data_IF_728079923692
#
_entry.id   IF_728079923692
#
_cell.length_a   1.000
_cell.length_b   1.000
_cell.length_c   1.000
_cell.angle_alpha   90.00
_cell.angle_beta   90.00
_cell.angle_gamma   90.00
#
_symmetry.space_group_name_H-M   'P 1'
#
loop_
_entity.id
_entity.type
_entity.pdbx_description
1 polymer ?
#
# COMPACT_ATOMS: atom_id res chain seq x y z
N UNK A 1 16.80 -7.70 -23.06
CA UNK A 1 16.67 -6.14 -23.88
C UNK A 1 15.53 -5.48 -23.25
N UNK A 2 14.68 -5.28 -23.95
CA UNK A 2 13.55 -4.43 -23.82
C UNK A 2 13.36 -3.97 -22.24
N UNK A 3 13.08 -5.08 -21.39
CA UNK A 3 12.66 -4.89 -20.39
C UNK A 3 13.32 -4.32 -19.06
N UNK A 4 14.92 -3.88 -19.13
CA UNK A 4 15.35 -3.24 -18.87
C UNK A 4 15.70 -2.07 -18.68
N UNK A 5 15.23 -1.86 -19.86
CA UNK A 5 15.28 -0.40 -20.25
C UNK A 5 13.47 -0.04 -19.77
N UNK A 6 12.61 -0.64 -19.28
CA UNK A 6 11.23 -0.17 -19.22
C UNK A 6 11.04 -0.17 -18.08
N UNK A 7 12.22 -0.80 -17.04
CA UNK A 7 12.00 -0.75 -15.28
C UNK A 7 12.85 0.03 -14.97
N UNK A 8 13.81 0.87 -16.00
CA UNK A 8 15.03 1.71 -15.34
C UNK A 8 13.95 3.30 -15.91
N UNK A 9 13.39 3.69 -16.90
CA UNK A 9 12.64 4.18 -17.10
C UNK A 9 11.15 4.61 -15.98
N UNK A 10 10.59 3.25 -15.68
CA UNK A 10 10.02 3.77 -14.13
C UNK A 10 10.06 4.42 -13.12
N UNK A 11 11.64 3.64 -13.26
CA UNK A 11 12.69 4.25 -11.63
C UNK A 11 12.63 5.11 -11.61
N UNK A 12 13.12 5.96 -13.09
CA UNK A 12 13.56 7.30 -13.37
C UNK A 12 12.13 7.79 -13.23
N UNK A 13 11.35 7.87 -13.71
CA UNK A 13 9.95 8.41 -13.56
C UNK A 13 9.44 8.38 -11.82
N UNK A 14 9.60 7.13 -11.02
CA UNK A 14 9.19 7.80 -9.97
C UNK A 14 10.21 8.29 -8.99
N UNK A 15 11.61 8.41 -9.13
CA UNK A 15 12.04 9.45 -8.55
C UNK A 15 11.90 10.40 -9.17
N UNK A 16 11.90 11.03 -10.04
CA UNK A 16 11.03 12.11 -10.19
C UNK A 16 9.87 12.66 -9.56
N UNK A 17 8.95 11.81 -9.75
CA UNK A 17 7.87 12.14 -8.80
C UNK A 17 7.97 12.32 -7.90
N UNK A 18 8.69 11.08 -6.66
CA UNK A 18 9.45 11.60 -5.60
C UNK A 18 9.39 12.64 -5.55
N UNK A 19 10.60 13.57 -6.08
CA UNK A 19 11.20 15.06 -5.92
C UNK A 19 9.86 15.98 -5.95
N UNK A 20 9.03 15.84 -7.05
CA UNK A 20 8.01 16.83 -7.25
C UNK A 20 6.87 16.65 -6.43
N UNK A 21 6.45 15.83 -5.24
CA UNK A 21 5.57 15.19 -4.33
C UNK A 21 7.10 15.74 -3.14
N UNK A 22 8.26 15.90 -2.57
CA UNK A 22 8.56 16.73 -1.95
C UNK A 22 8.35 18.40 -2.02
N UNK A 23 8.88 18.66 -3.50
CA UNK A 23 8.84 20.24 -3.56
C UNK A 23 7.56 20.94 -3.16
N UNK A 24 6.59 19.80 -3.98
CA UNK A 24 4.98 20.25 -3.51
C UNK A 24 4.73 20.87 -1.99
N UNK A 25 5.52 19.85 -1.21
CA UNK A 25 5.29 20.43 0.67
C UNK A 25 5.86 21.64 0.75
N UNK A 26 7.03 21.72 0.26
CA UNK A 26 7.66 23.39 0.39
C UNK A 26 7.01 23.83 -0.03
N UNK A 27 5.92 24.59 -1.06
CA UNK A 27 5.03 25.47 -1.12
C UNK A 27 3.65 25.38 -0.49
N UNK A 28 3.68 24.17 0.27
CA UNK A 28 2.40 24.39 1.72
C UNK A 28 3.18 24.50 2.91
N UNK A 29 4.19 24.88 3.33
CA UNK A 29 4.42 25.06 4.45
C UNK A 29 4.02 25.97 4.89
N UNK A 30 3.94 27.37 4.17
CA UNK A 30 3.54 28.67 3.95
C UNK A 30 1.82 28.36 4.83
N UNK A 31 0.95 26.80 4.51
CA UNK A 31 -0.43 26.54 5.03
C UNK A 31 -0.67 25.69 5.76
N UNK A 32 -1.30 25.90 7.33
CA UNK A 32 -0.92 25.36 8.47
C UNK A 32 -0.90 24.35 8.02
N UNK A 33 -1.17 23.37 7.37
CA UNK A 33 -2.10 21.46 6.97
C UNK A 33 -0.54 20.56 7.20
N UNK A 34 -0.41 20.61 9.02
CA UNK A 34 0.89 20.04 9.31
C UNK A 34 0.68 18.65 9.18
N UNK A 35 -0.65 17.88 8.98
CA UNK A 35 -0.39 16.50 9.10
C UNK A 35 -0.60 15.61 7.69
N UNK A 36 -0.94 16.71 6.90
CA UNK A 36 -1.08 15.80 5.23
C UNK A 36 0.83 16.69 5.03
N UNK A 37 1.33 17.16 5.59
CA UNK A 37 2.67 17.46 5.03
C UNK A 37 3.82 16.23 5.42
N UNK A 38 3.40 15.64 6.56
CA UNK A 38 4.09 14.80 7.37
C UNK A 38 4.19 13.15 6.27
N UNK A 39 2.43 13.31 5.87
CA UNK A 39 2.21 11.90 5.28
C UNK A 39 3.10 12.23 3.70
N UNK A 40 2.92 12.99 2.77
CA UNK A 40 3.34 13.10 1.74
C UNK A 40 5.09 13.33 1.79
N UNK A 41 5.84 13.52 2.99
CA UNK A 41 7.10 13.50 3.16
C UNK A 41 7.50 12.16 3.05
N UNK A 42 6.95 11.52 4.40
CA UNK A 42 6.82 10.05 3.98
C UNK A 42 6.66 9.13 3.27
N UNK A 43 5.81 9.81 2.61
CA UNK A 43 5.55 8.86 1.40
C UNK A 43 6.65 8.92 0.08
N UNK A 44 7.30 10.31 -0.45
CA UNK A 44 8.05 10.72 -1.14
C UNK A 44 9.36 9.91 -0.78
N UNK A 45 10.03 10.33 0.86
CA UNK A 45 10.73 9.67 1.16
C UNK A 45 10.88 8.03 0.87
N UNK A 46 9.92 7.19 1.46
CA UNK A 46 9.77 5.62 1.11
C UNK A 46 9.94 5.07 -0.41
N UNK A 47 9.24 6.14 -1.34
CA UNK A 47 9.16 6.28 -2.60
C UNK A 47 10.55 6.04 -3.67
N UNK A 48 10.62 6.79 -3.36
CA UNK A 48 12.37 7.49 -3.74
C UNK A 48 13.65 6.50 -3.28
N UNK A 49 13.39 5.94 -1.82
CA UNK A 49 13.87 4.64 -1.54
C UNK A 49 13.74 3.45 -2.21
N UNK A 50 12.67 3.02 -2.65
CA UNK A 50 12.26 1.89 -3.05
C UNK A 50 12.53 1.82 -4.69
N UNK A 51 12.55 3.61 -5.35
CA UNK A 51 12.84 3.25 -6.54
C UNK A 51 14.28 3.44 -6.76
N UNK A 52 14.83 4.22 -6.01
CA UNK A 52 16.80 4.03 -5.93
C UNK A 52 16.80 2.39 -5.95
N UNK A 53 16.66 1.99 -5.10
CA UNK A 53 17.01 0.24 -4.55
C UNK A 53 16.72 -0.68 -5.65
N UNK A 54 15.73 -0.36 -6.83
CA UNK A 54 15.42 -0.92 -8.04
C UNK A 54 16.35 -0.33 -8.85
N UNK A 55 16.71 0.58 -9.10
CA UNK A 55 17.80 1.25 -9.46
C UNK A 55 19.10 0.68 -9.90
N UNK A 56 19.21 0.76 -8.37
CA UNK A 56 20.77 0.22 -8.61
C UNK A 56 20.48 -1.48 -8.81
N UNK A 57 19.78 -2.11 -7.88
CA UNK A 57 19.54 -3.52 -8.29
C UNK A 57 19.58 -3.95 -9.80
N UNK A 58 18.72 -2.84 -10.59
CA UNK A 58 18.34 -3.42 -12.19
C UNK A 58 20.05 -2.57 -12.70
N UNK A 59 20.70 -2.03 -12.25
CA UNK A 59 22.08 -1.66 -12.86
C UNK A 59 23.15 -3.05 -12.60
N UNK A 60 22.93 -3.69 -11.61
CA UNK A 60 24.26 -4.75 -10.88
C UNK A 60 23.62 -5.76 -11.49
N UNK A 61 22.10 -6.59 -11.73
CA UNK A 61 22.05 -7.55 -12.50
C UNK A 61 21.52 -8.04 -13.41
N UNK A 62 22.51 -8.93 -13.94
CA UNK A 62 22.48 -9.24 -15.36
C UNK A 62 20.81 -10.09 -16.18
N UNK A 63 20.57 -10.17 -14.80
CA UNK A 63 19.12 -10.68 -15.23
C UNK A 63 17.67 -10.17 -15.97
N UNK A 64 17.77 -10.82 -16.96
CA UNK A 64 16.74 -9.71 -18.00
C UNK A 64 15.11 -10.48 -17.27
N UNK A 65 14.83 -10.10 -16.70
CA UNK A 65 13.71 -10.15 -15.69
C UNK A 65 12.61 -9.94 -16.46
N UNK A 66 11.55 -11.29 -16.95
CA UNK A 66 11.15 -11.58 -17.53
C UNK A 66 9.41 -10.98 -16.70
N UNK A 67 8.85 -10.35 -17.50
CA UNK A 67 7.17 -9.71 -16.55
C UNK A 67 6.06 -10.80 -17.35
N UNK A 68 6.34 -11.81 -16.25
CA UNK A 68 5.16 -12.35 -16.94
C UNK A 68 3.61 -11.93 -16.79
N UNK A 69 2.91 -11.26 -17.16
CA UNK A 69 2.02 -10.56 -17.66
C UNK A 69 0.71 -11.75 -16.52
N UNK A 70 0.48 -11.74 -15.72
CA UNK A 70 -0.62 -12.73 -14.99
C UNK A 70 -0.83 -13.77 -15.53
N UNK A 71 0.75 -14.67 -15.12
CA UNK A 71 0.36 -16.30 -15.63
C UNK A 71 -1.20 -16.85 -15.31
N UNK A 72 -1.83 -15.72 -14.26
CA UNK A 72 -3.43 -16.59 -14.16
C UNK A 72 -4.50 -15.65 -14.08
N UNK A 73 -4.86 -15.41 -15.28
CA UNK A 73 -5.84 -13.96 -15.52
C UNK A 73 -7.16 -14.46 -14.42
N UNK A 74 -7.55 -15.21 -14.18
CA UNK A 74 -8.52 -15.42 -13.04
C UNK A 74 -8.12 -15.24 -11.51
N UNK A 75 -7.05 -15.55 -11.23
CA UNK A 75 -6.70 -15.16 -9.86
C UNK A 75 -6.53 -13.55 -9.74
N UNK A 76 -5.81 -13.24 -10.70
CA UNK A 76 -5.68 -11.53 -10.89
C UNK A 76 -6.88 -11.04 -10.80
N UNK A 77 -8.08 -11.03 -11.58
CA UNK A 77 -9.40 -11.05 -11.19
C UNK A 77 -10.22 -10.95 -10.42
N UNK A 78 -10.03 -12.12 -9.83
CA UNK A 78 -10.67 -12.40 -8.07
C UNK A 78 -9.94 -11.49 -7.20
N UNK A 79 -8.59 -11.01 -7.31
CA UNK A 79 -8.26 -10.10 -6.49
C UNK A 79 -8.66 -8.76 -6.69
N UNK A 80 -8.36 -8.04 -7.72
CA UNK A 80 -9.29 -7.30 -8.11
C UNK A 80 -10.81 -6.57 -7.70
N UNK A 81 -11.49 -7.66 -7.58
CA UNK A 81 -12.99 -8.09 -7.10
C UNK A 81 -13.06 -8.27 -5.19
N UNK A 82 -12.04 -8.75 -4.69
CA UNK A 82 -11.94 -8.89 -3.51
C UNK A 82 -11.39 -7.45 -3.07
N UNK A 83 -10.74 -6.97 -3.81
CA UNK A 83 -10.56 -5.28 -3.31
C UNK A 83 -11.38 -3.82 -3.42
N UNK A 84 -12.20 -4.46 -4.74
CA UNK A 84 -13.60 -3.49 -4.63
C UNK A 84 -14.57 -4.16 -3.09
N UNK A 85 -14.29 -5.13 -2.84
CA UNK A 85 -15.00 -5.68 -1.91
C UNK A 85 -14.94 -5.24 -0.26
N UNK A 86 -13.29 -4.94 -0.31
CA UNK A 86 -12.92 -4.22 0.69
C UNK A 86 -13.14 -3.10 0.92
N UNK A 87 -13.22 -2.27 -0.19
CA UNK A 87 -13.36 -0.80 -0.37
C UNK A 87 -14.51 -0.44 0.49
N UNK A 88 -15.70 -1.77 -0.55
CA UNK A 88 -17.07 -1.25 0.19
C UNK A 88 -17.75 -1.72 1.74
N UNK A 89 -16.89 -2.69 1.85
CA UNK A 89 -16.99 -2.92 3.64
C UNK A 89 -16.68 -2.20 4.37
N UNK A 90 -15.19 -1.49 4.33
CA UNK A 90 -14.22 -0.49 4.79
C UNK A 90 -15.05 0.45 5.55
N UNK A 91 -15.77 1.14 4.96
CA UNK A 91 -17.16 2.15 4.99
C UNK A 91 -17.97 1.39 6.29
N UNK A 92 -18.29 0.53 6.72
CA UNK A 92 -19.12 -0.29 7.58
C UNK A 92 -18.50 -1.09 8.77
N UNK A 93 -17.33 -1.78 8.06
CA UNK A 93 -16.47 -2.68 8.98
C UNK A 93 -15.47 -1.39 10.08
N UNK A 94 -14.61 -0.60 9.58
CA UNK A 94 -13.52 0.17 9.47
C UNK A 94 -12.40 -0.71 8.75
N UNK A 95 -11.62 -0.23 9.35
CA UNK A 95 -9.80 -0.31 8.71
C UNK A 95 -9.52 -1.73 8.93
N UNK A 96 -9.40 -1.84 10.62
CA UNK A 96 -9.35 -3.12 11.36
C UNK A 96 -9.37 -3.98 10.51
N UNK A 97 -10.72 -4.71 10.77
CA UNK A 97 -11.87 -5.64 10.41
C UNK A 97 -11.40 -5.66 8.40
N UNK A 98 -11.78 -4.94 8.15
CA UNK A 98 -11.97 -4.90 6.42
C UNK A 98 -10.21 -5.42 5.92
N UNK A 99 -9.43 -4.59 6.72
CA UNK A 99 -8.01 -5.44 6.27
C UNK A 99 -7.66 -6.56 6.45
N UNK A 100 -8.16 -7.26 7.53
CA UNK A 100 -7.99 -8.55 8.17
C UNK A 100 -8.47 -9.25 7.12
N UNK A 101 -9.36 -9.46 6.90
CA UNK A 101 -10.40 -9.93 5.77
C UNK A 101 -10.00 -10.37 4.59
N UNK A 102 -9.72 -8.79 3.79
CA UNK A 102 -8.92 -8.96 2.25
C UNK A 102 -7.75 -9.62 3.17
N UNK A 103 -6.49 -9.44 3.56
CA UNK A 103 -5.82 -10.01 3.89
C UNK A 103 -5.31 -11.61 3.86
N UNK A 104 -6.49 -11.82 4.91
CA UNK A 104 -6.44 -13.17 4.87
C UNK A 104 -7.03 -14.15 3.82
N UNK A 105 -8.26 -13.54 2.77
CA UNK A 105 -8.54 -13.71 1.96
C UNK A 105 -7.59 -14.04 0.79
N UNK A 106 -7.05 -12.82 0.03
CA UNK A 106 -5.91 -12.89 -0.70
C UNK A 106 -5.04 -14.07 -0.07
N UNK A 107 -4.45 -14.21 1.03
CA UNK A 107 -3.23 -15.26 1.01
C UNK A 107 -3.69 -16.31 0.97
N UNK A 108 -5.18 -16.85 1.59
CA UNK A 108 -5.58 -17.89 1.00
C UNK A 108 -6.18 -18.42 -0.15
N UNK A 109 -6.50 -17.55 -1.11
CA UNK A 109 -6.31 -17.23 -2.92
C UNK A 109 -5.07 -17.85 -3.01
N UNK A 110 -4.11 -17.20 -3.09
CA UNK A 110 -2.62 -17.31 -3.12
C UNK A 110 -1.92 -18.64 -3.09
N UNK A 111 -3.00 -19.55 -2.09
CA UNK A 111 -2.57 -20.71 -1.88
C UNK A 111 -1.90 -21.28 -0.30
N UNK A 112 -1.39 -19.56 0.35
CA UNK A 112 -1.05 -20.52 1.70
C UNK A 112 -2.18 -21.28 2.59
N UNK A 113 -1.26 -22.15 2.97
CA UNK A 113 -2.23 -23.23 3.69
C UNK A 113 -1.99 -23.44 5.35
N UNK A 114 -0.98 -22.81 5.93
CA UNK A 114 -0.99 -22.09 6.90
C UNK A 114 -1.47 -21.40 7.84
N UNK A 115 -2.57 -21.33 8.21
CA UNK A 115 -3.75 -20.31 9.09
C UNK A 115 -2.75 -19.56 10.10
N UNK A 116 -2.40 -20.06 11.07
CA UNK A 116 -0.94 -19.72 12.01
C UNK A 116 -0.75 -18.45 11.42
N UNK A 117 0.06 -18.65 10.25
CA UNK A 117 0.98 -18.30 9.93
C UNK A 117 0.51 -16.53 9.04
N UNK A 118 -1.18 -17.27 8.55
CA UNK A 118 -1.83 -15.71 7.89
C UNK A 118 -2.55 -15.10 8.97
N UNK A 119 -3.02 -15.46 9.79
CA UNK A 119 -3.42 -14.51 10.97
C UNK A 119 -2.19 -13.97 11.65
N UNK A 120 -0.87 -14.26 12.00
CA UNK A 120 -0.26 -13.36 12.26
C UNK A 120 0.66 -12.43 11.92
N UNK A 121 0.72 -12.84 10.13
CA UNK A 121 1.42 -11.81 9.22
C UNK A 121 0.44 -10.83 8.94
N UNK A 122 -1.49 -11.30 8.83
CA UNK A 122 -2.21 -10.08 8.56
C UNK A 122 -2.74 -9.44 9.88
N UNK A 123 -2.05 -9.16 11.15
CA UNK A 123 -2.18 -8.98 12.19
C UNK A 123 -1.19 -8.02 12.42
N UNK A 124 -0.12 -8.71 11.98
CA UNK A 124 1.01 -7.51 12.12
C UNK A 124 1.36 -6.46 11.20
N UNK A 125 0.70 -6.89 10.31
CA UNK A 125 0.71 -5.77 8.80
C UNK A 125 -0.19 -4.64 9.27
N UNK A 126 -1.63 -4.95 9.16
CA UNK A 126 -2.67 -4.40 10.02
C UNK A 126 -2.61 -3.31 11.06
N UNK A 127 -1.42 -4.04 12.23
CA UNK A 127 -1.35 -3.32 13.27
C UNK A 127 -0.26 -1.83 13.08
N UNK A 128 0.89 -2.39 11.65
CA UNK A 128 1.69 -1.68 11.44
C UNK A 128 1.48 -0.56 10.72
N UNK A 129 0.56 -0.30 10.01
CA UNK A 129 -0.06 0.38 9.13
C UNK A 129 -1.33 1.19 9.92
N UNK A 130 -1.69 0.76 10.87
CA UNK A 130 -2.63 1.01 11.68
C UNK A 130 -1.70 2.25 12.74
N UNK A 131 -0.53 1.95 13.03
CA UNK A 131 0.73 3.09 13.77
C UNK A 131 1.13 3.58 12.77
N UNK A 132 1.34 3.60 11.90
CA UNK A 132 1.79 4.13 11.32
C UNK A 132 0.92 5.48 10.57
N UNK A 133 -0.54 5.13 10.43
CA UNK A 133 -1.80 5.72 9.92
C UNK A 133 -2.22 7.01 11.25
N UNK A 134 -2.35 6.53 12.52
CA UNK A 134 -2.68 6.98 13.83
C UNK A 134 -1.76 7.53 14.14
N UNK A 135 -0.67 7.13 14.76
CA UNK A 135 0.47 7.88 15.39
C UNK A 135 1.07 8.44 14.51
N UNK A 136 1.92 8.28 13.48
CA UNK A 136 2.61 8.85 12.77
C UNK A 136 1.84 10.17 12.03
N UNK A 137 1.07 10.35 11.34
CA UNK A 137 -0.12 10.46 9.90
C UNK A 137 -0.94 11.49 11.10
N UNK A 138 -1.16 10.76 12.25
CA UNK A 138 -2.47 11.28 12.87
C UNK A 138 -3.81 11.69 11.85
N UNK A 139 -3.58 10.60 11.09
CA UNK A 139 -4.76 10.50 10.36
C UNK A 139 -5.40 9.53 10.94
N UNK A 140 -7.23 9.91 10.75
CA UNK A 140 -8.55 9.43 11.12
C UNK A 140 -8.32 8.55 10.31
N UNK A 141 -8.70 6.75 10.44
CA UNK A 141 -9.25 5.89 9.70
C UNK A 141 -10.06 5.63 10.46
N UNK A 142 -10.86 4.87 8.75
CA UNK A 142 -12.56 4.42 9.25
C UNK A 142 -12.72 3.62 10.28
N UNK A 143 -13.26 4.15 11.55
CA UNK A 143 -13.66 3.27 12.82
C UNK A 143 -14.93 2.55 11.93
N UNK A 144 -15.11 1.61 13.35
CA UNK A 144 -16.32 0.34 13.00
C UNK A 144 -17.84 0.99 13.46
N UNK A 145 -18.17 1.77 12.36
CA UNK A 145 -19.49 2.30 12.37
C UNK A 145 -20.68 1.42 12.84
N UNK A 146 -20.68 0.40 12.97
CA UNK A 146 -21.64 -0.76 13.14
C UNK A 146 -21.89 -0.19 14.84
N UNK A 147 -20.94 -0.70 15.96
CA UNK A 147 -21.03 -0.16 17.02
C UNK A 147 -21.78 1.16 17.64
N UNK A 148 -21.30 1.90 16.89
CA UNK A 148 -21.87 3.46 17.35
C UNK A 148 -23.46 3.97 16.86
N UNK A 149 -23.93 3.56 15.63
CA UNK A 149 -25.14 2.80 15.51
C UNK A 149 -25.92 1.80 16.32
N UNK A 150 -25.71 1.20 17.39
CA UNK A 150 -26.19 0.35 18.30
C UNK A 150 -26.72 1.13 19.91
N UNK A 151 -25.35 1.70 20.02
CA UNK A 151 -24.98 2.54 21.18
C UNK A 151 -25.81 4.01 21.00
N UNK A 152 -27.09 4.38 20.36
CA UNK A 152 -27.73 5.40 20.03
C UNK A 152 -29.06 5.17 20.16
N UNK A 153 -29.02 3.32 20.54
CA UNK A 153 -30.95 3.50 20.50
C UNK A 153 -31.17 2.67 21.83
#
# INVERSE_FOLDING_TARGET
MQLRHLSIFFSLLFILISMLLYKSIENLITYSIATTSIYIKFLSISLFACSFFELIKNIFSKKDEKIVIAKNIKKFSILIILLIGYVCIMGYLGFIISSLIFLISTMWLMGYKKIIQILITSSIIVAFVYILFSVIFKIPLPELIILEGLLWR
#
